data_IF_513014563647
#
_entry.id   IF_513014563647
#
_cell.length_a   1.000
_cell.length_b   1.000
_cell.length_c   1.000
_cell.angle_alpha   90.00
_cell.angle_beta   90.00
_cell.angle_gamma   90.00
#
_symmetry.space_group_name_H-M   'P 1'
#
loop_
_entity.id
_entity.type
_entity.pdbx_description
1 polymer ?
#
# COMPACT_ATOMS: atom_id res chain seq x y z
N UNK A 1 9.66 5.06 27.58
CA UNK A 1 9.39 5.33 26.16
C UNK A 1 10.58 5.22 25.35
N UNK A 2 10.54 4.65 23.77
CA UNK A 2 11.34 4.57 23.04
C UNK A 2 10.96 5.63 21.90
N UNK A 3 12.42 6.57 21.80
CA UNK A 3 12.35 7.77 20.57
C UNK A 3 12.44 6.75 19.21
N UNK A 4 11.30 6.79 18.45
CA UNK A 4 11.62 6.51 16.89
C UNK A 4 10.94 7.33 15.69
N UNK A 5 12.21 6.83 14.73
CA UNK A 5 12.59 8.13 14.22
C UNK A 5 11.65 6.95 12.96
N UNK A 6 9.72 7.61 12.68
CA UNK A 6 9.16 6.50 11.27
C UNK A 6 9.59 7.59 10.23
N UNK A 7 10.34 6.89 9.07
CA UNK A 7 10.19 7.12 7.71
C UNK A 7 9.21 6.77 7.07
N UNK A 8 8.39 8.07 6.75
CA UNK A 8 7.33 8.26 6.39
C UNK A 8 6.55 8.73 4.62
N UNK A 9 6.34 7.72 3.61
CA UNK A 9 6.23 8.01 2.39
C UNK A 9 5.14 8.83 2.25
N UNK A 10 4.07 9.10 3.30
CA UNK A 10 2.75 9.90 2.84
C UNK A 10 3.48 11.55 3.24
N UNK A 11 4.43 11.69 3.34
CA UNK A 11 4.92 13.33 4.15
C UNK A 11 5.72 13.73 2.51
N UNK A 12 5.12 15.22 1.78
CA UNK A 12 5.12 15.52 0.54
C UNK A 12 4.92 14.71 -0.74
N UNK A 13 4.07 13.58 -0.61
CA UNK A 13 3.29 12.85 -1.57
C UNK A 13 1.95 13.27 -1.72
N UNK A 14 1.55 13.94 -3.28
CA UNK A 14 -0.04 13.98 -3.67
C UNK A 14 -0.57 12.61 -4.02
N UNK A 15 -0.28 11.25 -3.54
CA UNK A 15 -1.10 10.06 -3.03
C UNK A 15 -1.59 9.63 -1.65
N UNK A 16 -2.63 10.08 -1.84
CA UNK A 16 -3.32 9.76 -0.66
C UNK A 16 -3.63 8.14 -0.27
N UNK A 17 -2.77 7.23 -0.72
CA UNK A 17 -2.79 6.02 -0.55
C UNK A 17 -1.44 5.74 0.30
N UNK A 18 -0.99 6.27 0.31
CA UNK A 18 0.27 6.32 1.50
C UNK A 18 0.02 6.29 2.54
N UNK A 19 -1.20 7.54 2.57
CA UNK A 19 -1.81 7.71 4.18
C UNK A 19 -2.70 6.76 4.70
N UNK A 20 -3.31 5.82 3.85
CA UNK A 20 -3.54 4.85 4.21
C UNK A 20 -2.62 3.43 4.99
N UNK A 21 -1.63 3.91 4.08
CA UNK A 21 -0.28 2.90 4.74
C UNK A 21 0.12 3.27 5.59
N UNK A 22 0.38 4.74 6.08
CA UNK A 22 1.15 5.30 7.22
C UNK A 22 0.14 5.41 8.41
N UNK A 23 -1.35 4.90 8.61
CA UNK A 23 -2.42 4.92 9.34
C UNK A 23 -2.57 3.75 9.71
N UNK A 24 -2.23 2.03 8.90
CA UNK A 24 -1.89 1.64 9.25
C UNK A 24 -0.48 1.01 10.05
N UNK A 25 0.13 1.57 9.31
CA UNK A 25 1.92 1.53 10.26
C UNK A 25 2.09 2.22 11.22
N UNK A 26 1.24 3.20 11.85
CA UNK A 26 0.88 3.92 13.31
C UNK A 26 0.48 2.84 14.32
N UNK A 27 -0.32 2.10 13.91
CA UNK A 27 -1.34 1.28 14.33
C UNK A 27 -0.56 0.05 14.84
N UNK A 28 0.19 -0.52 13.84
CA UNK A 28 1.07 -1.45 14.06
C UNK A 28 2.59 -1.17 15.24
N UNK A 29 2.75 0.10 14.79
CA UNK A 29 3.94 0.60 15.64
C UNK A 29 3.50 1.20 17.43
N UNK A 30 2.13 1.76 17.23
CA UNK A 30 1.57 1.46 18.82
C UNK A 30 1.06 0.76 19.63
N UNK A 31 1.05 -0.57 18.85
CA UNK A 31 0.31 -2.11 19.31
C UNK A 31 2.11 -2.73 19.97
N UNK A 32 3.44 -2.06 18.78
CA UNK A 32 4.29 -3.07 19.07
C UNK A 32 4.92 -2.43 20.56
N UNK A 33 5.21 -1.20 20.44
CA UNK A 33 5.97 -0.65 21.16
C UNK A 33 5.15 0.15 22.60
N UNK A 34 5.77 0.40 23.86
CA UNK A 34 4.99 0.48 24.82
C UNK A 34 5.10 2.01 24.88
N UNK A 35 4.16 3.19 24.41
CA UNK A 35 4.43 4.55 24.65
C UNK A 35 5.29 5.33 23.61
N UNK A 36 5.25 5.51 22.23
CA UNK A 36 6.76 5.68 21.38
C UNK A 36 6.61 6.84 21.30
N UNK A 37 7.89 7.43 21.12
CA UNK A 37 7.57 9.10 20.38
C UNK A 37 8.01 8.71 19.30
N UNK A 38 7.08 9.15 18.12
CA UNK A 38 7.28 9.05 16.62
C UNK A 38 7.71 10.87 15.95
N UNK A 39 8.93 10.21 15.16
CA UNK A 39 9.47 11.25 14.86
C UNK A 39 9.33 10.82 13.00
N UNK A 40 8.26 12.13 12.47
CA UNK A 40 8.04 11.77 10.88
C UNK A 40 9.30 12.45 10.33
N UNK A 41 9.54 11.57 9.22
CA UNK A 41 10.63 11.77 8.43
C UNK A 41 10.13 11.54 6.73
N UNK A 42 10.47 12.43 5.86
CA UNK A 42 9.53 12.15 4.58
C UNK A 42 11.04 11.05 4.05
N UNK A 43 10.52 10.23 3.46
CA UNK A 43 10.99 9.47 2.16
C UNK A 43 11.26 9.75 0.64
N UNK A 44 10.04 10.82 0.16
CA UNK A 44 9.85 11.08 -0.86
C UNK A 44 10.14 12.02 -1.53
N UNK A 45 11.07 13.12 -0.52
CA UNK A 45 11.80 13.94 -0.75
C UNK A 45 13.24 14.32 0.20
N UNK A 46 13.79 15.50 -0.12
CA UNK A 46 14.90 15.64 0.09
C UNK A 46 14.79 15.33 1.57
N UNK A 47 16.27 14.73 2.21
CA UNK A 47 16.24 14.59 3.77
C UNK A 47 17.01 15.65 4.19
N UNK A 48 16.80 16.32 5.45
CA UNK A 48 16.93 17.92 6.09
C UNK A 48 17.78 17.32 6.90
N UNK A 49 18.81 18.71 7.17
CA UNK A 49 19.76 18.22 7.98
C UNK A 49 19.44 17.97 9.93
N UNK A 50 18.40 18.73 10.14
CA UNK A 50 17.65 18.61 11.33
C UNK A 50 16.96 17.00 11.06
N UNK A 51 16.56 16.52 10.03
CA UNK A 51 16.16 15.33 9.85
C UNK A 51 17.03 13.95 10.18
N UNK A 52 18.34 14.24 9.74
CA UNK A 52 19.39 13.15 10.01
C UNK A 52 19.82 13.53 11.95
N UNK A 53 19.68 14.94 12.35
CA UNK A 53 20.12 14.87 13.53
C UNK A 53 19.06 14.33 14.85
N UNK A 54 17.78 13.98 14.00
CA UNK A 54 16.63 13.29 14.96
C UNK A 54 16.51 11.70 14.78
N UNK A 55 16.96 11.42 13.20
CA UNK A 55 17.60 10.12 13.29
C UNK A 55 18.74 9.53 14.06
N UNK A 56 20.08 10.39 14.22
CA UNK A 56 20.91 10.25 15.03
C UNK A 56 20.34 10.13 16.74
N UNK A 57 19.61 10.68 16.97
CA UNK A 57 18.91 11.17 18.40
C UNK A 57 18.06 9.57 18.61
N UNK A 58 17.61 9.00 17.65
CA UNK A 58 16.73 7.77 17.78
C UNK A 58 16.91 6.54 18.43
N UNK A 59 15.96 6.20 19.08
CA UNK A 59 16.47 4.49 19.98
C UNK A 59 16.51 3.55 18.35
N UNK A 60 15.09 3.93 17.53
CA UNK A 60 14.79 3.06 16.36
C UNK A 60 14.62 3.56 14.91
N UNK A 61 15.21 3.67 13.99
CA UNK A 61 14.64 4.00 12.20
C UNK A 61 13.78 3.19 11.49
N UNK A 62 12.23 2.95 11.26
CA UNK A 62 11.98 2.45 10.74
C UNK A 62 10.74 3.09 9.75
N UNK A 63 11.33 2.23 8.80
CA UNK A 63 10.37 2.50 7.37
C UNK A 63 9.29 2.19 7.07
N UNK A 64 8.23 2.94 7.12
CA UNK A 64 6.68 2.45 6.83
C UNK A 64 6.19 2.25 5.73
N UNK A 65 6.40 0.62 4.94
CA UNK A 65 5.49 0.96 3.83
C UNK A 65 5.81 1.51 2.18
N UNK A 66 5.43 1.44 1.33
CA UNK A 66 5.12 1.33 0.07
C UNK A 66 5.93 0.98 -0.92
N UNK A 67 6.00 1.49 -1.62
CA UNK A 67 7.01 0.64 -2.95
C UNK A 67 8.53 1.31 -3.05
N UNK A 68 9.11 1.72 -2.25
CA UNK A 68 10.36 2.62 -2.07
C UNK A 68 11.83 1.23 -2.41
N UNK A 69 11.73 0.80 -2.77
CA UNK A 69 13.17 -0.40 -3.22
C UNK A 69 12.89 -0.19 -4.91
N UNK A 70 14.00 -0.38 -5.11
CA UNK A 70 15.01 -0.24 -6.58
C UNK A 70 15.64 -0.82 -6.75
N UNK A 71 15.72 -1.63 -8.56
CA UNK A 71 17.60 -1.92 -8.45
C UNK A 71 17.67 -0.94 -8.78
N UNK A 72 17.95 0.21 -9.23
CA UNK A 72 18.97 1.13 -9.74
C UNK A 72 18.41 2.64 -9.20
N UNK A 73 18.64 2.43 -7.60
CA UNK A 73 18.90 3.42 -6.68
C UNK A 73 19.43 4.94 -7.25
N UNK A 74 20.46 4.34 -7.73
CA UNK A 74 21.01 5.77 -8.53
C UNK A 74 20.70 6.46 -9.91
N UNK A 75 19.57 5.67 -10.65
CA UNK A 75 19.13 6.44 -11.36
C UNK A 75 17.44 6.76 -10.96
N UNK A 76 16.50 6.15 -10.80
CA UNK A 76 15.02 5.93 -10.13
C UNK A 76 14.89 5.56 -8.64
N UNK A 77 14.85 6.62 -7.96
CA UNK A 77 14.43 6.77 -6.75
C UNK A 77 13.09 7.37 -6.02
N UNK A 78 12.08 6.32 -5.51
CA UNK A 78 11.33 6.95 -4.94
C UNK A 78 11.64 7.23 -3.49
N UNK A 79 12.23 6.62 -2.76
CA UNK A 79 12.96 6.92 -1.58
C UNK A 79 14.35 7.94 -1.86
N UNK A 80 14.32 9.02 -1.60
CA UNK A 80 15.40 9.80 -2.05
C UNK A 80 16.39 9.65 -1.03
N UNK A 81 17.02 9.20 -0.82
CA UNK A 81 18.47 8.50 -0.55
C UNK A 81 19.62 8.04 -1.44
N UNK A 82 20.80 8.21 -0.94
CA UNK A 82 21.90 8.26 -2.20
C UNK A 82 23.49 7.40 -0.81
N UNK A 83 24.50 7.27 -1.01
CA UNK A 83 25.64 6.74 -0.16
C UNK A 83 25.87 7.66 0.28
N UNK A 84 26.03 9.50 -0.07
CA UNK A 84 26.53 9.98 1.14
C UNK A 84 24.99 10.43 2.45
N UNK A 85 24.13 10.26 1.62
CA UNK A 85 23.09 10.39 3.35
C UNK A 85 23.28 9.15 3.98
N UNK A 86 23.72 7.97 3.75
CA UNK A 86 24.12 6.56 4.15
C UNK A 86 25.10 6.88 5.61
N UNK A 87 25.91 8.28 5.60
CA UNK A 87 26.59 8.62 6.41
C UNK A 87 25.83 8.99 7.54
N UNK A 88 24.63 9.39 7.63
CA UNK A 88 23.90 9.79 8.23
C UNK A 88 22.77 8.85 8.95
N UNK A 89 22.50 8.17 7.87
CA UNK A 89 21.55 7.39 7.83
C UNK A 89 21.73 5.74 7.83
N UNK A 90 21.49 4.76 8.83
CA UNK A 90 21.91 3.00 8.80
C UNK A 90 21.13 2.80 10.11
N UNK A 91 21.22 1.56 9.77
CA UNK A 91 20.48 0.89 10.73
C UNK A 91 18.85 1.10 10.68
N UNK A 92 18.35 1.14 9.34
CA UNK A 92 16.88 1.20 8.78
C UNK A 92 16.20 0.02 8.97
N UNK A 93 15.01 0.05 10.09
CA UNK A 93 14.60 -1.44 9.85
C UNK A 93 12.87 -1.10 8.94
N UNK A 94 13.20 -2.09 7.79
CA UNK A 94 12.03 -2.19 6.98
C UNK A 94 10.59 -2.87 7.76
N UNK A 95 9.96 -1.73 7.94
CA UNK A 95 8.19 -2.37 8.10
C UNK A 95 7.00 -2.15 6.79
N UNK A 96 6.99 -3.48 6.12
CA UNK A 96 6.11 -4.04 4.91
C UNK A 96 6.48 -3.18 3.65
N UNK A 97 7.70 -2.95 3.55
CA UNK A 97 8.39 -2.03 2.12
C UNK A 97 8.45 -2.99 1.04
N UNK A 98 7.79 -2.43 -0.05
CA UNK A 98 8.00 -3.21 -1.17
C UNK A 98 9.08 -2.53 -2.35
N UNK A 99 9.18 -3.69 -3.55
CA UNK A 99 10.09 -3.10 -4.59
C UNK A 99 8.99 -2.23 -5.65
N UNK A 100 9.41 -1.12 -6.13
CA UNK A 100 9.02 -0.90 -7.26
C UNK A 100 8.21 -1.22 -8.47
N UNK A 101 9.43 -2.24 -9.24
CA UNK A 101 8.42 -3.28 -10.35
C UNK A 101 9.40 -4.00 -10.39
N UNK A 102 8.98 -5.38 -11.38
CA UNK A 102 9.65 -6.11 -12.34
C UNK A 102 10.82 -5.31 -12.76
N UNK A 103 12.27 -6.42 -12.06
CA UNK A 103 13.52 -5.07 -12.55
C UNK A 103 14.14 -6.75 -12.49
N UNK A 104 15.97 -6.53 -13.20
CA UNK A 104 17.06 -6.92 -12.77
C UNK A 104 17.37 -7.22 -11.96
N UNK A 105 18.34 -7.77 -11.48
CA UNK A 105 18.79 -7.80 -10.38
C UNK A 105 19.49 -6.67 -10.10
N UNK A 106 19.72 -6.13 -8.49
CA UNK A 106 20.17 -4.70 -8.66
C UNK A 106 21.41 -4.29 -8.31
N UNK A 107 21.81 -3.76 -9.30
CA UNK A 107 23.26 -2.80 -9.45
C UNK A 107 24.22 -2.94 -8.29
N UNK A 108 25.50 -2.88 -8.49
CA UNK A 108 26.36 -2.82 -7.47
C UNK A 108 26.54 -1.52 -6.82
N UNK A 109 25.81 -0.29 -7.11
CA UNK A 109 25.78 0.68 -6.41
C UNK A 109 24.66 0.36 -5.37
N UNK A 110 23.49 0.28 -5.81
CA UNK A 110 21.89 -0.08 -5.42
C UNK A 110 22.29 -1.48 -4.12
N UNK A 111 23.16 -2.74 -3.90
CA UNK A 111 23.35 -3.41 -3.10
C UNK A 111 24.13 -2.52 -2.15
N UNK A 112 25.88 -1.73 -2.83
CA UNK A 112 25.97 -1.16 -1.18
C UNK A 112 25.30 -0.18 -0.29
N UNK A 113 24.21 0.07 -1.05
CA UNK A 113 23.50 0.96 -0.48
C UNK A 113 22.65 0.87 0.37
N UNK A 114 21.95 -0.22 0.36
CA UNK A 114 21.38 -1.51 1.10
C UNK A 114 22.14 -1.99 2.29
N UNK A 115 22.83 -2.46 1.99
CA UNK A 115 24.15 -3.21 3.28
C UNK A 115 24.59 -2.03 3.67
N UNK A 116 24.43 -0.62 4.08
CA UNK A 116 24.63 0.20 5.00
C UNK A 116 23.75 0.84 5.36
N UNK A 117 22.30 0.90 4.64
CA UNK A 117 21.15 1.91 4.82
C UNK A 117 20.51 1.00 5.78
N UNK A 118 20.08 -0.38 5.59
CA UNK A 118 19.43 -1.59 6.30
C UNK A 118 20.44 -1.75 7.39
N UNK A 119 19.73 -2.51 8.48
CA UNK A 119 19.91 -2.44 9.64
C UNK A 119 20.31 -4.23 9.22
N UNK A 120 22.12 -4.78 9.77
CA UNK A 120 22.75 -6.33 10.34
C UNK A 120 21.54 -6.79 11.42
N UNK A 121 21.40 -6.25 12.65
CA UNK A 121 20.63 -6.76 13.47
C UNK A 121 19.42 -7.35 13.93
N UNK A 122 18.39 -6.34 13.08
CA UNK A 122 17.12 -6.31 13.09
C UNK A 122 16.45 -7.12 12.16
N UNK A 123 15.30 -8.11 12.08
CA UNK A 123 14.64 -8.65 10.92
C UNK A 123 13.44 -7.64 10.16
N UNK A 124 14.36 -7.54 8.88
CA UNK A 124 12.98 -6.82 7.92
C UNK A 124 11.67 -7.14 7.25
N UNK A 125 10.72 -6.68 7.56
CA UNK A 125 9.71 -6.73 6.87
C UNK A 125 9.36 -6.24 5.68
N UNK A 126 9.29 -6.80 4.59
CA UNK A 126 8.91 -6.87 3.73
C UNK A 126 7.23 -7.25 3.03
N UNK A 127 6.55 -6.23 1.84
CA UNK A 127 5.19 -7.07 1.93
C UNK A 127 4.97 -7.83 1.25
N UNK A 128 5.56 -8.31 0.36
CA UNK A 128 5.67 -9.82 -0.51
C UNK A 128 7.03 -10.85 -0.86
N UNK A 129 6.57 -11.74 -1.61
CA UNK A 129 7.90 -12.72 -1.74
C UNK A 129 8.82 -12.00 -2.88
N UNK A 130 8.61 -11.43 -3.73
CA UNK A 130 9.18 -10.97 -4.64
C UNK A 130 10.30 -10.15 -4.09
N UNK A 131 9.77 -9.14 -3.22
CA UNK A 131 10.56 -7.97 -2.64
C UNK A 131 11.98 -8.88 -1.63
N UNK A 132 11.31 -9.79 -1.01
CA UNK A 132 12.05 -10.95 -0.14
C UNK A 132 13.33 -11.46 -1.05
N UNK A 133 12.84 -11.78 -2.20
CA UNK A 133 14.00 -12.52 -2.87
C UNK A 133 14.90 -11.53 -3.40
N UNK A 134 14.36 -10.51 -3.96
CA UNK A 134 15.44 -9.68 -4.41
C UNK A 134 16.12 -9.22 -3.06
N UNK A 135 15.73 -8.88 -1.93
CA UNK A 135 16.99 -8.68 -0.85
C UNK A 135 17.95 -9.86 -0.87
N UNK A 136 17.31 -10.91 -0.66
CA UNK A 136 18.17 -12.16 -0.26
C UNK A 136 19.36 -12.23 -1.60
N UNK A 137 18.79 -11.86 -2.70
CA UNK A 137 19.94 -12.22 -3.96
C UNK A 137 20.57 -11.20 -3.89
N UNK A 138 20.81 -10.01 -2.84
CA UNK A 138 22.24 -8.97 -2.55
C UNK A 138 22.37 -9.29 -1.31
N UNK A 139 22.48 -10.52 -0.68
CA UNK A 139 23.14 -10.62 0.70
C UNK A 139 22.54 -10.09 1.78
N UNK A 140 21.21 -10.15 1.76
CA UNK A 140 20.19 -9.05 3.18
C UNK A 140 19.35 -10.74 3.33
N UNK A 141 20.05 -11.30 4.02
CA UNK A 141 19.09 -12.90 4.69
C UNK A 141 17.94 -12.43 5.75
N UNK A 142 18.21 -11.37 6.17
CA UNK A 142 17.64 -10.77 7.67
C UNK A 142 16.37 -10.60 7.25
N UNK A 143 15.36 -10.75 6.08
CA UNK A 143 14.35 -10.35 5.40
C UNK A 143 13.31 -11.53 5.36
N UNK A 144 11.72 -11.44 5.83
CA UNK A 144 10.82 -11.95 5.87
C UNK A 144 9.69 -11.35 5.04
N UNK A 145 8.86 -11.71 4.29
CA UNK A 145 7.62 -11.15 3.79
C UNK A 145 6.45 -11.66 4.87
N UNK A 146 6.28 -10.47 4.94
CA UNK A 146 4.91 -10.19 6.42
C UNK A 146 3.68 -9.62 5.94
N UNK A 147 3.62 -9.76 4.52
CA UNK A 147 2.56 -9.02 4.16
C UNK A 147 2.89 -7.39 3.89
N UNK A 148 1.59 -6.44 3.03
CA UNK A 148 1.34 -4.96 3.39
C UNK A 148 1.00 -5.10 4.59
N UNK A 149 1.52 -3.75 5.65
CA UNK A 149 0.22 -3.85 6.84
C UNK A 149 -0.68 -3.33 6.76
N UNK A 150 -1.11 -2.88 5.62
CA UNK A 150 -2.36 -2.31 5.71
C UNK A 150 -3.58 -3.82 5.55
N UNK A 151 -2.46 -4.99 5.74
CA UNK A 151 -3.69 -6.21 5.73
C UNK A 151 -3.97 -6.86 6.99
N UNK A 152 -2.99 -6.72 8.13
CA UNK A 152 -2.62 -6.82 9.29
C UNK A 152 -3.78 -7.08 10.12
N UNK A 153 -4.95 -6.08 9.67
CA UNK A 153 -5.83 -6.29 10.70
C UNK A 153 -7.42 -7.01 9.98
N UNK A 154 -6.89 -7.57 8.87
CA UNK A 154 -7.70 -8.30 7.99
C UNK A 154 -7.92 -9.85 8.53
N UNK A 155 -8.24 -10.17 9.54
CA UNK A 155 -8.39 -11.51 10.50
C UNK A 155 -9.34 -12.56 9.58
N UNK A 156 -9.40 -13.95 10.00
CA UNK A 156 -10.27 -14.04 9.40
C UNK A 156 -11.69 -13.95 10.51
N UNK A 157 -11.75 -13.52 11.40
CA UNK A 157 -12.46 -13.08 12.32
C UNK A 157 -13.70 -12.38 11.59
N UNK A 158 -12.53 -11.11 11.42
CA UNK A 158 -12.73 -9.35 10.30
C UNK A 158 -13.57 -10.17 8.85
N UNK A 159 -12.62 -10.46 8.09
CA UNK A 159 -13.12 -11.20 6.80
C UNK A 159 -14.21 -11.67 6.97
N UNK A 160 -14.65 -12.80 7.96
CA UNK A 160 -16.37 -13.24 8.21
C UNK A 160 -16.96 -12.37 7.99
N UNK A 161 -16.74 -10.98 8.39
CA UNK A 161 -17.75 -10.05 8.87
C UNK A 161 -18.43 -9.43 7.03
N UNK A 162 -17.42 -9.30 6.28
CA UNK A 162 -17.62 -8.93 4.61
C UNK A 162 -18.75 -9.47 3.94
N UNK A 163 -19.96 -8.86 3.34
CA UNK A 163 -20.80 -8.88 2.76
C UNK A 163 -20.09 -9.85 1.33
N UNK A 164 -20.47 -11.03 1.34
CA UNK A 164 -20.30 -12.12 -0.01
C UNK A 164 -21.15 -11.57 -1.06
N UNK A 165 -22.05 -11.00 -0.75
CA UNK A 165 -23.33 -10.69 -2.46
C UNK A 165 -23.04 -9.08 -2.36
N UNK A 166 -23.28 -8.67 -3.62
CA UNK A 166 -22.94 -6.92 -3.93
C UNK A 166 -24.11 -6.31 -3.29
N UNK A 167 -23.69 -5.17 -3.30
CA UNK A 167 -24.56 -3.85 -2.74
C UNK A 167 -24.90 -3.12 -3.68
N UNK A 168 -26.02 -2.56 -3.18
CA UNK A 168 -26.60 -1.80 -4.58
C UNK A 168 -25.88 -0.27 -4.91
N UNK A 169 -24.80 0.18 -4.68
CA UNK A 169 -23.56 0.74 -4.83
C UNK A 169 -22.53 0.84 -4.94
N UNK A 170 -21.51 1.04 -5.80
CA UNK A 170 -20.65 1.15 -5.90
C UNK A 170 -19.07 2.36 -5.42
N UNK A 171 -18.42 1.95 -5.04
CA UNK A 171 -17.23 2.67 -5.00
C UNK A 171 -15.94 2.58 -5.67
N UNK A 172 -16.01 3.43 -6.81
CA UNK A 172 -14.94 3.22 -8.02
C UNK A 172 -13.81 4.33 -7.70
N UNK A 173 -12.32 3.65 -8.44
CA UNK A 173 -11.41 4.35 -8.36
C UNK A 173 -10.26 4.37 -9.67
N UNK A 174 -9.84 5.07 -9.71
CA UNK A 174 -8.66 5.48 -11.03
C UNK A 174 -7.32 5.48 -10.55
N UNK A 175 -6.30 5.36 -11.44
CA UNK A 175 -4.93 5.34 -11.41
C UNK A 175 -4.13 6.37 -12.29
N UNK A 176 -3.91 7.78 -12.08
CA UNK A 176 -2.98 8.95 -12.71
C UNK A 176 -2.17 8.48 -13.53
N UNK A 177 -1.28 7.85 -13.60
CA UNK A 177 -0.40 7.52 -14.49
C UNK A 177 -0.09 6.48 -14.69
N UNK A 178 -1.31 5.51 -14.71
CA UNK A 178 -1.90 4.02 -15.72
C UNK A 178 -3.23 3.73 -16.45
N UNK A 179 -3.77 5.30 -16.68
CA UNK A 179 -5.33 5.55 -17.39
C UNK A 179 -5.34 4.66 -18.47
N UNK A 180 -6.43 3.88 -18.73
CA UNK A 180 -6.66 3.35 -19.81
C UNK A 180 -7.59 3.52 -20.46
N UNK A 181 -8.20 4.37 -21.17
CA UNK A 181 -9.38 5.25 -21.55
C UNK A 181 -10.63 4.26 -22.23
N UNK A 182 -10.53 2.78 -22.93
CA UNK A 182 -10.80 1.98 -23.13
C UNK A 182 -11.25 0.90 -22.32
N UNK A 183 -10.62 0.47 -21.12
CA UNK A 183 -11.19 -0.35 -20.09
C UNK A 183 -11.51 0.26 -19.35
N UNK A 184 -11.33 1.29 -18.63
CA UNK A 184 -12.23 2.85 -17.22
C UNK A 184 -13.10 2.60 -18.24
N UNK A 185 -13.56 3.10 -19.68
CA UNK A 185 -15.25 3.43 -20.18
C UNK A 185 -15.79 2.22 -19.74
N UNK A 186 -15.01 0.79 -20.16
CA UNK A 186 -15.87 0.11 -19.89
C UNK A 186 -16.01 -0.89 -18.75
N UNK A 187 -15.46 -0.49 -17.79
CA UNK A 187 -15.25 -0.64 -16.76
C UNK A 187 -16.89 0.32 -16.01
N UNK A 188 -16.58 1.53 -16.18
CA UNK A 188 -17.95 2.16 -16.06
C UNK A 188 -19.19 1.99 -16.61
N UNK A 189 -19.08 1.30 -17.85
CA UNK A 189 -20.44 1.26 -18.16
C UNK A 189 -20.46 -0.13 -17.42
N UNK A 190 -19.74 -0.88 -17.04
CA UNK A 190 -20.55 -2.11 -16.41
C UNK A 190 -21.12 -2.12 -15.41
N UNK A 191 -20.32 -0.95 -14.87
CA UNK A 191 -20.99 -0.49 -13.26
C UNK A 191 -22.04 0.13 -13.10
N UNK A 192 -22.51 1.00 -14.00
CA UNK A 192 -23.50 1.81 -14.43
C UNK A 192 -24.56 0.61 -14.41
N UNK A 193 -24.56 -0.32 -14.98
CA UNK A 193 -25.68 -1.33 -15.96
C UNK A 193 -26.02 -2.02 -14.31
N UNK A 194 -25.03 -2.05 -13.08
CA UNK A 194 -25.15 -3.31 -12.30
C UNK A 194 -25.51 -2.22 -11.06
N UNK A 195 -25.25 -1.41 -10.95
CA UNK A 195 -25.40 -0.46 -9.42
C UNK A 195 -26.45 0.52 -9.89
N UNK A 196 -26.74 0.63 -8.45
CA UNK A 196 -27.83 2.09 -8.76
C UNK A 196 -26.99 3.32 -8.39
N UNK A 197 -26.22 3.47 -7.95
CA UNK A 197 -25.17 4.44 -7.30
C UNK A 197 -23.78 4.76 -7.42
N UNK A 198 -23.14 5.25 -8.33
CA UNK A 198 -21.38 5.52 -8.21
C UNK A 198 -20.64 6.23 -7.40
N UNK A 199 -19.97 6.18 -6.77
CA UNK A 199 -19.36 6.64 -5.36
C UNK A 199 -17.52 6.98 -6.59
N UNK A 200 -17.33 8.06 -6.65
CA UNK A 200 -16.03 8.17 -7.16
C UNK A 200 -14.80 8.71 -6.04
N UNK A 201 -13.87 8.19 -5.78
CA UNK A 201 -12.75 8.86 -4.23
C UNK A 201 -11.76 9.18 -5.08
N UNK A 202 -11.36 10.69 -5.04
CA UNK A 202 -10.12 11.20 -6.08
C UNK A 202 -9.44 11.16 -4.92
N UNK A 203 -8.06 10.12 -5.59
CA UNK A 203 -6.89 10.04 -5.06
C UNK A 203 -5.43 10.49 -5.36
N UNK A 204 -5.61 11.24 -6.55
CA UNK A 204 -4.66 12.12 -7.11
C UNK A 204 -5.19 13.36 -7.90
N UNK A 205 -4.60 14.32 -8.17
CA UNK A 205 -5.12 15.37 -8.47
C UNK A 205 -5.61 15.39 -10.31
N UNK A 206 -5.21 14.20 -10.89
CA UNK A 206 -6.06 14.23 -12.38
C UNK A 206 -7.02 12.82 -12.13
N UNK A 207 -7.55 11.95 -11.04
CA UNK A 207 -8.43 11.19 -11.42
C UNK A 207 -9.45 11.91 -11.08
N UNK A 208 -9.56 13.05 -10.92
CA UNK A 208 -11.33 13.38 -10.65
C UNK A 208 -11.43 14.03 -12.09
N UNK A 209 -10.96 15.26 -12.81
CA UNK A 209 -10.69 14.98 -14.44
C UNK A 209 -11.11 13.67 -15.28
N UNK A 210 -10.19 12.89 -15.04
CA UNK A 210 -10.55 11.78 -15.65
C UNK A 210 -12.44 11.24 -15.26
N UNK A 211 -12.43 10.91 -14.16
CA UNK A 211 -13.62 10.17 -13.81
C UNK A 211 -15.18 10.68 -14.37
N UNK A 212 -14.19 12.57 -14.63
CA UNK A 212 -15.48 13.51 -14.94
C UNK A 212 -15.78 13.37 -16.81
N UNK A 213 -14.84 12.52 -16.94
CA UNK A 213 -15.31 12.66 -18.59
C UNK A 213 -15.70 11.54 -18.95
N UNK A 214 -15.83 10.36 -17.80
CA UNK A 214 -16.91 9.19 -18.15
C UNK A 214 -18.21 9.30 -17.67
N UNK A 215 -18.46 9.77 -16.45
CA UNK A 215 -19.44 9.81 -15.72
C UNK A 215 -19.98 11.31 -15.51
N UNK A 216 -19.21 12.35 -16.00
CA UNK A 216 -20.05 13.61 -16.00
C UNK A 216 -20.40 13.74 -14.51
N UNK A 217 -22.14 14.27 -14.46
CA UNK A 217 -22.59 14.07 -13.07
C UNK A 217 -23.29 13.01 -12.21
N UNK A 218 -23.20 12.25 -13.08
CA UNK A 218 -24.03 10.71 -12.60
C UNK A 218 -23.25 9.93 -11.73
N UNK A 219 -21.95 10.29 -11.26
CA UNK A 219 -21.58 9.70 -10.64
C UNK A 219 -21.42 10.90 -9.01
N UNK A 220 -21.05 10.26 -7.49
CA UNK A 220 -21.31 10.73 -6.53
C UNK A 220 -19.33 11.11 -6.34
N UNK A 221 -19.03 12.33 -6.64
CA UNK A 221 -17.48 12.79 -6.29
C UNK A 221 -17.53 12.42 -4.57
N UNK A 222 -16.29 11.96 -3.73
CA UNK A 222 -15.95 11.85 -2.79
C UNK A 222 -15.25 13.41 -2.87
N UNK A 223 -14.96 13.92 -1.53
CA UNK A 223 -13.94 14.96 -0.99
C UNK A 223 -12.45 13.93 -1.21
N UNK A 224 -11.39 14.85 -1.86
CA UNK A 224 -9.92 13.95 -1.57
C UNK A 224 -8.95 13.87 -0.59
N UNK A 225 -9.85 13.41 0.55
CA UNK A 225 -9.42 12.86 1.98
C UNK A 225 -9.41 11.62 2.33
N UNK A 226 -8.73 11.22 3.08
CA UNK A 226 -8.94 9.91 3.62
C UNK A 226 -10.15 10.04 4.32
N UNK A 227 -10.60 10.72 5.27
CA UNK A 227 -11.31 11.12 6.06
C UNK A 227 -12.78 10.97 5.25
N UNK A 228 -12.77 11.54 3.98
CA UNK A 228 -14.08 11.15 3.29
C UNK A 228 -14.26 9.63 2.72
N UNK A 229 -13.26 9.12 2.14
CA UNK A 229 -13.30 7.70 1.83
C UNK A 229 -13.81 6.86 3.13
N UNK A 230 -13.23 7.12 4.33
CA UNK A 230 -13.81 6.45 5.88
C UNK A 230 -14.93 6.65 6.36
N UNK A 231 -15.60 7.96 5.42
CA UNK A 231 -17.51 8.32 5.93
C UNK A 231 -17.94 7.94 5.28
N UNK A 232 -17.73 7.53 4.03
CA UNK A 232 -18.09 6.98 3.10
C UNK A 232 -18.23 5.14 3.53
N UNK A 233 -16.88 4.84 3.26
CA UNK A 233 -17.29 3.36 3.42
C UNK A 233 -17.88 3.25 4.73
N UNK A 234 -18.01 3.69 5.89
CA UNK A 234 -18.49 3.01 6.91
C UNK A 234 -20.02 3.89 6.95
N UNK A 235 -20.61 4.68 6.32
CA UNK A 235 -21.79 5.02 6.43
C UNK A 235 -23.06 4.49 5.17
N UNK A 236 -21.85 3.83 4.08
CA UNK A 236 -22.88 3.65 2.58
C UNK A 236 -22.58 2.01 2.68
N UNK A 237 -23.69 1.43 2.17
CA UNK A 237 -23.33 0.27 1.58
C UNK A 237 -22.95 -0.01 0.19
N UNK A 238 -21.44 -0.25 0.27
CA UNK A 238 -20.99 0.02 -1.06
C UNK A 238 -20.20 -1.16 -1.37
N UNK A 239 -20.08 -1.59 -2.23
CA UNK A 239 -18.48 -2.68 -3.23
C UNK A 239 -17.90 -1.49 -3.72
N UNK A 240 -16.30 -1.87 -3.19
CA UNK A 240 -15.06 -1.11 -3.97
C UNK A 240 -15.05 -1.96 -5.24
N UNK A 241 -14.78 -1.06 -6.17
CA UNK A 241 -14.10 -1.97 -7.62
C UNK A 241 -13.00 -0.94 -8.09
N UNK A 242 -12.29 -1.09 -8.30
CA UNK A 242 -10.80 0.13 -8.69
C UNK A 242 -9.41 -0.46 -8.56
N UNK A 243 -9.04 0.15 -9.32
CA UNK A 243 -7.42 0.06 -9.52
C UNK A 243 -6.46 1.04 -8.56
N UNK A 244 -6.67 1.19 -7.58
CA UNK A 244 -6.07 1.92 -5.68
C UNK A 244 -6.01 1.25 -5.26
N UNK A 245 -4.99 0.17 -5.23
CA UNK A 245 -4.84 -1.21 -4.25
C UNK A 245 -5.16 -0.73 -2.76
N UNK A 246 -4.42 0.58 -2.31
CA UNK A 246 -4.92 0.80 -0.95
C UNK A 246 -6.33 1.48 -0.04
N UNK A 247 -6.77 1.73 -1.67
CA UNK A 247 -8.40 1.61 -1.13
C UNK A 247 -9.09 0.88 -0.99
N UNK A 248 -9.11 -0.32 -2.12
CA UNK A 248 -9.55 -1.18 -2.16
C UNK A 248 -9.26 -2.09 -0.95
N UNK A 249 -7.88 -1.88 -0.29
CA UNK A 249 -7.31 -2.89 0.98
C UNK A 249 -8.00 -1.92 2.04
N UNK A 250 -8.66 -0.56 1.73
CA UNK A 250 -9.70 0.39 2.99
C UNK A 250 -10.64 -0.22 3.02
N UNK A 251 -11.24 -0.42 1.87
CA UNK A 251 -12.79 -1.17 1.74
C UNK A 251 -12.81 -2.40 2.93
N UNK A 252 -11.77 -3.31 2.55
CA UNK A 252 -12.00 -4.31 3.49
C UNK A 252 -11.82 -4.21 4.66
N UNK A 253 -11.10 -2.95 5.31
CA UNK A 253 -10.64 -2.90 7.01
C UNK A 253 -12.27 -2.15 7.12
N UNK A 254 -12.86 -1.76 6.07
CA UNK A 254 -14.48 -1.02 6.72
C UNK A 254 -15.26 -2.07 6.53
N UNK A 255 -15.25 -3.39 6.64
CA UNK A 255 -15.67 -4.34 6.18
C UNK A 255 -16.68 -4.57 5.06
N UNK A 256 -15.95 -4.34 4.03
CA UNK A 256 -17.16 -3.86 2.69
C UNK A 256 -16.42 -4.69 1.48
N UNK A 257 -17.26 -4.97 0.73
CA UNK A 257 -16.77 -6.54 -0.38
C UNK A 257 -15.91 -5.35 -1.13
N UNK A 258 -14.69 -6.12 -1.40
CA UNK A 258 -13.66 -4.96 -2.48
C UNK A 258 -13.57 -6.17 -3.50
N UNK A 259 -13.04 -5.51 -4.79
CA UNK A 259 -12.26 -5.57 -6.24
C UNK A 259 -11.52 -5.38 -6.86
N UNK A 260 -10.35 -5.49 -6.03
CA UNK A 260 -8.73 -4.49 -6.61
C UNK A 260 -8.50 -5.05 -8.00
N UNK A 261 -8.30 -3.53 -9.20
CA UNK A 261 -8.14 -4.14 -10.46
C UNK A 261 -6.67 -4.35 -10.79
N UNK A 262 -5.98 -5.10 -11.26
CA UNK A 262 -4.62 -5.21 -11.07
C UNK A 262 -3.83 -4.37 -12.53
N UNK A 263 -3.20 -3.01 -12.11
CA UNK A 263 -2.19 -1.96 -13.27
C UNK A 263 -1.44 -2.43 -13.28
N UNK A 264 -0.90 -3.57 -12.14
CA UNK A 264 0.81 -3.49 -12.00
C UNK A 264 1.08 -4.67 -11.00
N UNK A 265 2.59 -4.91 -10.84
CA UNK A 265 3.16 -6.02 -10.07
C UNK A 265 2.51 -5.57 -8.44
N UNK A 266 2.24 -4.93 -8.09
CA UNK A 266 1.90 -4.95 -6.40
C UNK A 266 0.93 -5.50 -6.22
N UNK A 267 -0.91 -5.15 -6.60
CA UNK A 267 -1.54 -5.80 -6.31
C UNK A 267 -1.12 -7.31 -7.02
N UNK A 268 -0.70 -7.86 -7.75
CA UNK A 268 -0.69 -8.93 -8.18
C UNK A 268 0.33 -9.51 -7.13
N UNK A 269 1.63 -9.60 -6.65
CA UNK A 269 2.32 -9.93 -5.91
C UNK A 269 1.53 -9.94 -4.67
N UNK A 270 0.89 -8.93 -4.03
CA UNK A 270 0.03 -9.31 -2.70
C UNK A 270 -0.68 -10.28 -2.42
N UNK A 271 -1.38 -10.15 -4.13
CA UNK A 271 -2.73 -11.16 -4.31
C UNK A 271 -2.14 -12.66 -4.05
N UNK A 272 -0.97 -12.80 -4.47
CA UNK A 272 -0.14 -14.31 -4.98
C UNK A 272 0.33 -14.97 -3.41
N UNK A 273 0.28 -14.16 -2.54
CA UNK A 273 0.84 -14.43 -1.32
C UNK A 273 -0.33 -14.20 -0.32
N UNK A 274 -1.17 -13.39 -0.39
CA UNK A 274 -2.40 -13.26 0.81
C UNK A 274 -4.23 -13.32 0.03
N UNK A 275 -3.65 -14.05 -0.89
CA UNK A 275 -4.91 -14.49 -1.54
C UNK A 275 -6.53 -13.16 -1.77
N UNK A 276 -5.37 -11.92 -1.61
CA UNK A 276 -6.11 -10.77 -1.74
C UNK A 276 -7.08 -10.48 -3.29
N UNK A 277 -8.50 -10.22 -3.20
CA UNK A 277 -9.23 -10.58 -4.46
C UNK A 277 -9.10 -9.34 -5.38
N UNK A 278 -7.64 -10.42 -6.42
CA UNK A 278 -7.38 -9.33 -7.25
C UNK A 278 -7.74 -10.04 -8.64
N UNK A 279 -8.58 -8.99 -10.31
CA UNK A 279 -8.61 -9.27 -11.23
C UNK A 279 -7.77 -8.17 -12.18
N UNK A 280 -7.66 -8.87 -13.45
CA UNK A 280 -6.74 -7.66 -14.17
C UNK A 280 -7.48 -7.00 -14.94
N UNK A 281 -7.41 -5.76 -15.13
CA UNK A 281 -8.14 -4.79 -15.31
C UNK A 281 -8.86 -4.62 -16.59
N UNK A 282 -8.15 -5.72 -17.67
CA UNK A 282 -8.98 -5.88 -19.14
C UNK A 282 -9.81 -6.80 -19.01
N UNK A 283 -10.10 -7.54 -17.75
CA UNK A 283 -10.70 -8.79 -17.96
C UNK A 283 -11.96 -8.33 -17.65
N UNK A 284 -13.11 -7.77 -18.02
CA UNK A 284 -14.43 -7.35 -17.80
C UNK A 284 -15.39 -8.36 -17.28
N UNK A 285 -15.10 -9.75 -18.34
CA UNK A 285 -16.14 -10.86 -18.07
C UNK A 285 -15.89 -11.39 -16.77
N UNK A 286 -14.61 -11.30 -16.13
CA UNK A 286 -13.95 -11.94 -14.86
C UNK A 286 -14.51 -10.80 -14.00
N UNK A 287 -15.05 -9.54 -14.20
CA UNK A 287 -15.52 -8.75 -13.69
C UNK A 287 -16.82 -8.18 -13.26
N UNK A 288 -17.34 -8.85 -14.32
CA UNK A 288 -19.17 -9.30 -13.82
C UNK A 288 -19.30 -9.94 -13.34
N UNK A 289 -18.73 -11.09 -13.63
CA UNK A 289 -18.67 -12.57 -13.22
C UNK A 289 -18.42 -12.73 -11.22
N UNK A 290 -17.72 -11.74 -10.94
CA UNK A 290 -17.47 -11.34 -9.40
C UNK A 290 -18.51 -10.36 -9.01
N UNK A 291 -19.31 -9.63 -9.58
CA UNK A 291 -20.14 -8.50 -9.19
C UNK A 291 -21.56 -9.69 -9.01
N UNK A 292 -21.66 -10.51 -10.02
CA UNK A 292 -23.15 -11.05 -10.10
C UNK A 292 -23.19 -12.29 -9.14
N UNK A 293 -21.85 -12.69 -8.54
CA UNK A 293 -21.61 -13.70 -7.98
C UNK A 293 -21.42 -13.51 -6.60
N UNK A 294 -21.51 -15.05 -5.30
CA UNK A 294 -21.58 -14.55 -3.95
C UNK A 294 -20.05 -15.21 -3.67
N UNK A 295 -19.08 -14.38 -3.41
CA UNK A 295 -17.73 -14.44 -3.12
C UNK A 295 -17.23 -14.03 -1.40
N UNK A 296 -16.81 -15.03 -0.81
CA UNK A 296 -16.39 -15.11 0.77
C UNK A 296 -14.77 -14.58 0.32
N UNK A 297 -14.81 -13.29 0.92
CA UNK A 297 -13.58 -12.52 1.42
C UNK A 297 -12.70 -13.28 2.51
N UNK A 298 -11.32 -14.25 1.81
CA UNK A 298 -10.61 -14.75 2.64
C UNK A 298 -8.89 -14.36 2.69
N UNK A 299 -8.48 -13.73 2.95
CA UNK A 299 -7.21 -12.91 3.29
C UNK A 299 -6.15 -14.10 4.41
N UNK A 300 -4.94 -14.49 3.42
CA UNK A 300 -3.78 -15.22 4.18
C UNK A 300 -2.57 -15.22 4.57
N UNK A 301 -2.51 -14.44 5.45
CA UNK A 301 -1.90 -13.37 6.60
C UNK A 301 -0.67 -14.43 7.22
N UNK A 302 0.54 -14.16 6.64
CA UNK A 302 1.88 -14.92 7.13
C UNK A 302 2.53 -14.54 8.74
N UNK A 303 1.53 -14.92 9.21
CA UNK A 303 1.09 -14.29 10.92
C UNK A 303 2.37 -14.81 11.53
N UNK A 304 3.24 -16.16 11.60
CA UNK A 304 4.48 -16.12 12.10
C UNK A 304 5.75 -14.92 11.53
N UNK A 305 5.23 -14.94 10.53
CA UNK A 305 6.58 -13.91 9.69
C UNK A 305 5.94 -12.43 10.79
N UNK A 306 5.04 -12.18 10.71
CA UNK A 306 4.56 -10.88 11.64
C UNK A 306 4.89 -11.18 13.11
N UNK A 307 4.73 -12.21 13.53
CA UNK A 307 4.67 -12.19 14.89
C UNK A 307 6.55 -12.10 15.67
N UNK A 308 7.35 -13.00 14.38
CA UNK A 308 8.76 -12.74 14.32
C UNK A 308 9.16 -11.16 14.43
N UNK A 309 8.87 -10.50 13.38
CA UNK A 309 9.37 -9.11 13.53
C UNK A 309 8.57 -8.02 14.53
N UNK A 310 7.47 -8.24 14.82
CA UNK A 310 7.10 -7.80 16.23
C UNK A 310 8.12 -7.97 17.68
N UNK A 311 8.34 -9.48 17.80
CA UNK A 311 8.84 -10.07 18.90
C UNK A 311 10.12 -9.63 19.04
N UNK A 312 10.30 -8.85 17.70
CA UNK A 312 12.04 -8.56 17.60
C UNK A 312 12.73 -6.94 18.94
N UNK A 313 11.75 -7.02 19.30
CA UNK A 313 11.81 -5.62 19.66
C UNK A 313 11.72 -5.34 21.72
#
# INVERSE_FOLDING_TARGET
>A
MKVISLLDPSICSSNLGDQIIIDSVDNIINKTFDEPLLIRIQTQDQISSNSYKYMRMSDLKIIGGTNLLSSKMNSYKQWKVNLWDSLFINDIILLGVGWWKYQQKPNFYTRVLYKVLLSNTYLHSVRDSYTEQKLKSIGIPNVVNTSCPTLWTLTEEHCSNIPRKKSDSVLVTFTEYHQNEKFDFNLVKVLSQNYQKIYFWTQQPKDYHYMQSFCGKSAIYLKPSLKALDQCLSSCDVDYIGTRLHAGIRALQHSRRALILAIDNRATEIAKDTNLPVIKRDDIDSIKHWIDSSYETKINLPIENINRWKNQF
#
